data_IF_296851761335
#
_entry.id   IF_296851761335
#
_cell.length_a   1.000
_cell.length_b   1.000
_cell.length_c   1.000
_cell.angle_alpha   90.00
_cell.angle_beta   90.00
_cell.angle_gamma   90.00
#
_symmetry.space_group_name_H-M   'P 1'
#
loop_
_entity.id
_entity.type
_entity.pdbx_description
1 polymer ?
#
# COMPACT_ATOMS: atom_id res chain seq x y z
N UNK A 1 3.97 -7.81 -11.61
CA UNK A 1 2.46 -7.35 -11.77
C UNK A 1 1.97 -6.86 -10.75
N UNK A 2 1.94 -5.61 -10.47
CA UNK A 2 1.60 -5.23 -9.08
C UNK A 2 -0.17 -5.75 -8.93
N UNK A 3 -0.55 -6.46 -7.49
CA UNK A 3 -1.63 -6.84 -7.28
C UNK A 3 -1.48 -6.67 -5.27
N UNK A 4 -0.64 -5.89 -4.99
CA UNK A 4 -0.86 -5.40 -3.90
C UNK A 4 -0.67 -3.92 -3.46
N UNK A 5 -1.19 -3.02 -2.58
CA UNK A 5 -0.44 -2.22 -2.16
C UNK A 5 -0.46 -1.87 -0.43
N UNK A 6 0.22 -1.38 0.35
CA UNK A 6 -0.09 -1.07 1.45
C UNK A 6 -0.06 0.39 1.65
N UNK A 7 -0.33 1.32 3.09
CA UNK A 7 -0.40 2.19 3.64
C UNK A 7 -0.48 2.35 4.70
N UNK A 8 0.32 3.14 5.35
CA UNK A 8 -0.36 3.20 6.94
C UNK A 8 -1.30 3.52 7.60
N UNK A 9 -1.42 3.02 8.69
CA UNK A 9 -3.29 2.94 9.45
C UNK A 9 -3.41 4.28 10.10
N UNK A 10 -1.93 5.09 10.41
CA UNK A 10 -2.20 6.05 11.13
C UNK A 10 -2.30 7.28 10.05
N UNK A 11 -2.31 7.40 8.76
CA UNK A 11 -3.42 8.43 7.52
C UNK A 11 -4.39 8.14 7.75
N UNK A 12 -4.96 6.72 8.12
CA UNK A 12 -6.28 6.84 8.06
C UNK A 12 -6.86 7.61 9.35
N UNK A 13 -6.40 7.70 10.70
CA UNK A 13 -7.02 7.92 11.88
C UNK A 13 -6.71 9.55 11.50
N UNK A 14 -5.44 9.98 11.49
CA UNK A 14 -4.82 11.59 11.07
C UNK A 14 -5.58 12.36 10.29
N UNK A 15 -6.32 11.58 9.06
CA UNK A 15 -6.71 12.14 7.68
C UNK A 15 -8.64 11.77 8.09
N UNK A 16 -8.65 11.29 9.27
CA UNK A 16 -10.44 10.60 9.46
C UNK A 16 -11.26 10.02 8.17
N UNK A 17 -9.92 9.36 7.38
CA UNK A 17 -11.01 8.68 6.18
C UNK A 17 -11.01 7.27 6.65
N UNK A 18 -12.04 6.36 6.18
CA UNK A 18 -12.59 5.37 6.21
C UNK A 18 -11.11 4.14 6.29
N UNK A 19 -11.40 3.29 6.57
CA UNK A 19 -9.90 2.16 5.79
C UNK A 19 -10.81 1.44 4.42
N UNK A 20 -10.14 1.24 3.56
CA UNK A 20 -10.59 0.50 2.46
C UNK A 20 -11.42 -0.41 2.81
N UNK A 21 -12.47 -1.07 1.94
CA UNK A 21 -13.19 -2.06 2.24
C UNK A 21 -13.30 -3.35 0.56
N UNK A 22 -13.11 -4.70 1.05
CA UNK A 22 -13.40 -5.29 0.11
C UNK A 22 -14.57 -5.14 -0.57
N UNK A 23 -14.37 -5.46 -2.16
CA UNK A 23 -15.46 -5.31 -3.11
C UNK A 23 -15.13 -3.31 -3.50
N UNK A 24 -14.33 -2.57 -2.44
CA UNK A 24 -14.16 -0.88 -3.16
C UNK A 24 -13.39 -1.22 -4.61
N UNK A 25 -13.77 -0.16 -5.91
CA UNK A 25 -13.50 0.09 -6.87
C UNK A 25 -12.36 1.48 -6.58
N UNK A 26 -11.43 0.92 -7.40
CA UNK A 26 -10.24 2.33 -7.69
C UNK A 26 -9.78 2.83 -8.84
N UNK A 27 -9.78 3.85 -9.30
CA UNK A 27 -9.19 4.26 -10.62
C UNK A 27 -8.13 4.58 -10.60
N UNK A 28 -6.92 3.71 -11.05
CA UNK A 28 -5.96 4.40 -10.85
C UNK A 28 -4.73 4.89 -12.42
N UNK A 29 -4.63 6.24 -11.24
CA UNK A 29 -4.24 7.36 -12.54
C UNK A 29 -2.64 7.18 -12.92
N UNK A 30 -2.13 7.61 -13.92
CA UNK A 30 -0.94 7.62 -14.32
C UNK A 30 -0.01 8.97 -14.01
N UNK A 31 0.68 9.09 -14.18
CA UNK A 31 1.90 10.53 -13.53
C UNK A 31 1.03 11.81 -14.70
N UNK A 32 0.28 12.07 -15.33
CA UNK A 32 -0.35 13.02 -15.58
C UNK A 32 -1.77 13.02 -15.63
N UNK A 33 -2.47 12.39 -14.61
CA UNK A 33 -3.65 12.22 -14.19
C UNK A 33 -5.04 11.67 -14.68
N UNK A 34 -4.22 10.58 -16.12
CA UNK A 34 -4.77 10.31 -16.72
C UNK A 34 -5.14 8.87 -16.55
N UNK A 35 -6.43 8.33 -16.39
CA UNK A 35 -7.22 7.15 -15.72
C UNK A 35 -6.50 6.10 -16.99
N UNK A 36 -5.60 5.12 -16.47
CA UNK A 36 -4.94 3.56 -16.65
C UNK A 36 -5.38 2.45 -16.49
N UNK A 37 -6.19 2.34 -15.17
CA UNK A 37 -7.52 1.03 -14.83
C UNK A 37 -7.84 1.24 -13.90
N UNK A 38 -8.80 0.22 -13.67
CA UNK A 38 -10.06 0.05 -12.57
C UNK A 38 -9.19 -1.09 -12.09
N UNK A 39 -8.92 -1.04 -10.58
CA UNK A 39 -8.87 -1.91 -9.73
C UNK A 39 -9.96 -1.90 -8.83
N UNK A 40 -9.91 -3.52 -8.51
CA UNK A 40 -11.12 -4.15 -7.38
C UNK A 40 -10.47 -4.32 -6.33
N UNK A 41 -10.75 -4.16 -4.91
CA UNK A 41 -10.14 -4.82 -3.83
C UNK A 41 -10.63 -5.84 -3.39
N UNK A 42 -9.64 -6.96 -3.47
CA UNK A 42 -10.40 -8.03 -2.56
C UNK A 42 -10.10 -8.65 -1.65
N UNK A 43 -8.75 -8.20 -1.04
CA UNK A 43 -8.79 -8.44 0.41
C UNK A 43 -8.22 -7.05 1.20
N UNK A 44 -8.33 -7.01 2.44
CA UNK A 44 -7.95 -5.83 3.32
C UNK A 44 -6.92 -6.23 4.39
N UNK A 45 -6.48 -6.16 4.93
CA UNK A 45 -5.24 -7.26 6.16
C UNK A 45 -4.82 -5.43 7.10
N UNK A 46 -5.23 -5.71 8.51
CA UNK A 46 -3.98 -4.56 8.81
C UNK A 46 -3.59 -5.20 9.73
N UNK A 47 -2.16 -5.53 9.39
CA UNK A 47 -1.19 -6.10 9.95
C UNK A 47 -0.09 -5.14 10.56
N UNK A 48 1.02 -5.21 11.58
CA UNK A 48 1.72 -4.68 11.75
C UNK A 48 3.28 -4.71 10.67
N UNK A 49 4.15 -4.53 10.37
CA UNK A 49 5.01 -4.07 9.26
C UNK A 49 6.05 -5.45 9.10
N UNK A 50 6.48 -5.61 10.69
CA UNK A 50 7.35 -6.93 10.73
C UNK A 50 6.55 -8.22 10.47
N UNK A 51 5.29 -7.79 10.32
CA UNK A 51 4.63 -9.50 9.79
C UNK A 51 4.27 -9.33 8.75
N UNK A 52 4.55 -8.54 7.86
CA UNK A 52 4.53 -8.39 6.61
C UNK A 52 5.42 -9.76 5.89
N UNK A 53 4.68 -10.41 5.12
CA UNK A 53 5.45 -11.98 4.55
C UNK A 53 6.08 -11.29 3.28
N UNK A 54 6.80 -12.37 2.27
CA UNK A 54 7.51 -11.48 1.63
C UNK A 54 7.06 -12.17 0.26
N UNK A 55 5.41 -12.70 0.88
CA UNK A 55 4.85 -13.13 -0.66
C UNK A 55 3.88 -11.71 -0.81
N UNK A 56 3.69 -10.74 0.40
CA UNK A 56 3.20 -10.05 -0.13
C UNK A 56 4.40 -8.62 -1.29
N UNK A 57 5.17 -8.61 -0.42
CA UNK A 57 6.21 -7.70 -1.01
C UNK A 57 6.57 -8.43 -2.32
N UNK A 58 6.51 -9.79 -3.08
CA UNK A 58 6.30 -9.90 -4.35
C UNK A 58 4.95 -9.18 -5.03
N UNK A 59 4.15 -9.31 -4.39
CA UNK A 59 2.64 -9.36 -4.94
C UNK A 59 2.49 -7.62 -4.60
N UNK A 60 3.51 -7.24 -4.57
CA UNK A 60 3.59 -5.64 -4.50
C UNK A 60 4.05 -5.12 -5.67
N UNK A 61 5.55 -6.13 -5.58
CA UNK A 61 6.50 -5.86 -7.04
C UNK A 61 7.09 -4.92 -6.86
N UNK A 62 7.43 -4.37 -6.15
CA UNK A 62 8.73 -2.94 -5.87
C UNK A 62 9.92 -3.55 -5.99
N UNK A 63 10.36 -2.21 -6.76
CA UNK A 63 11.57 -2.64 -7.53
C UNK A 63 12.32 -4.10 -7.65
N UNK A 64 13.10 -4.96 -7.20
CA UNK A 64 14.21 -6.43 -7.55
C UNK A 64 13.09 -7.45 -7.18
N UNK A 65 11.53 -6.96 -6.00
CA UNK A 65 10.66 -7.95 -6.13
C UNK A 65 11.32 -9.20 -4.80
N UNK A 66 12.13 -8.46 -3.63
CA UNK A 66 12.88 -8.80 -2.81
C UNK A 66 12.07 -8.46 -1.36
N UNK A 67 11.92 -8.58 -0.09
CA UNK A 67 11.27 -8.60 0.90
C UNK A 67 12.52 -7.06 1.56
N UNK A 68 13.70 -7.76 1.45
CA UNK A 68 14.94 -6.32 1.69
C UNK A 68 14.30 -4.94 0.86
N UNK A 69 14.31 -4.77 -0.10
CA UNK A 69 14.29 -4.09 -0.90
C UNK A 69 12.95 -3.26 -0.37
N UNK A 70 11.67 -4.47 -0.39
CA UNK A 70 10.42 -3.76 -0.04
C UNK A 70 10.12 -2.92 1.24
N UNK A 71 11.30 -3.46 2.16
CA UNK A 71 11.53 -3.35 3.72
C UNK A 71 12.15 -1.93 3.85
N UNK A 72 13.07 -1.76 3.18
CA UNK A 72 13.75 -0.56 3.25
C UNK A 72 13.44 0.62 2.22
N UNK A 73 12.56 0.34 1.02
CA UNK A 73 11.69 1.13 0.66
C UNK A 73 10.42 1.90 1.13
N UNK A 74 9.53 1.02 2.05
CA UNK A 74 8.97 0.66 3.08
C UNK A 74 9.22 2.12 4.15
N UNK A 75 10.08 1.60 4.88
CA UNK A 75 10.77 2.34 5.86
C UNK A 75 11.36 3.65 5.51
N UNK A 76 12.22 3.73 4.76
CA UNK A 76 12.09 5.36 3.84
C UNK A 76 10.61 6.37 3.84
N UNK A 77 10.10 5.60 2.71
CA UNK A 77 8.78 6.09 3.02
C UNK A 77 8.22 6.88 3.95
N UNK A 78 8.09 5.41 4.76
CA UNK A 78 6.96 5.75 6.13
C UNK A 78 7.80 6.48 7.11
N UNK A 79 9.08 6.38 7.10
CA UNK A 79 10.40 7.59 8.30
C UNK A 79 9.68 9.06 7.63
N UNK A 80 9.76 9.29 6.42
CA UNK A 80 9.79 10.71 5.80
C UNK A 80 7.91 10.93 5.32
N UNK A 81 7.45 10.21 5.76
CA UNK A 81 6.01 10.61 5.82
C UNK A 81 5.38 11.10 7.33
N UNK A 82 5.45 9.90 8.47
CA UNK A 82 5.45 10.01 9.68
C UNK A 82 6.38 11.38 10.32
N UNK A 83 7.46 11.79 9.93
CA UNK A 83 8.25 12.81 10.24
C UNK A 83 7.66 14.35 9.74
N UNK A 84 6.68 14.00 8.50
CA UNK A 84 6.21 15.80 8.59
C UNK A 84 5.14 15.59 9.59
N UNK A 85 5.06 14.46 9.96
CA UNK A 85 3.51 14.02 11.12
C UNK A 85 3.88 14.75 12.36
N UNK A 86 5.69 14.81 12.73
CA UNK A 86 6.07 14.82 13.95
C UNK A 86 6.53 13.37 14.65
N UNK A 87 6.03 12.00 13.69
CA UNK A 87 5.75 11.12 14.66
C UNK A 87 7.04 10.35 14.04
N UNK A 88 7.96 9.28 14.86
CA UNK A 88 9.01 8.25 14.22
C UNK A 88 8.33 6.91 13.87
N UNK A 89 8.69 6.54 13.10
CA UNK A 89 8.73 5.15 12.43
C UNK A 89 9.16 4.03 13.50
N UNK A 90 8.01 3.16 13.50
CA UNK A 90 8.66 1.93 14.19
C UNK A 90 8.11 0.73 13.15
N UNK A 91 8.93 -0.56 13.48
CA UNK A 91 8.57 -1.78 12.86
C UNK A 91 7.11 -2.36 13.49
N UNK A 92 6.90 -2.48 14.63
CA UNK A 92 5.24 -2.45 15.29
C UNK A 92 4.35 -1.78 14.69
N UNK A 93 4.69 -0.91 13.02
CA UNK A 93 3.50 0.50 12.69
C UNK A 93 2.45 -0.80 12.07
N UNK A 94 1.06 -0.32 12.22
CA UNK A 94 -0.16 -0.66 11.50
C UNK A 94 0.30 -0.45 10.08
N UNK A 95 0.18 -1.76 9.36
CA UNK A 95 0.02 -1.29 7.85
C UNK A 95 -1.83 -1.85 7.39
N UNK A 96 -2.08 -0.92 6.41
CA UNK A 96 -3.25 -1.57 5.96
C UNK A 96 -2.86 -2.29 4.52
N UNK A 97 -3.01 -3.53 4.73
CA UNK A 97 -2.52 -4.18 3.32
C UNK A 97 -3.61 -4.54 2.45
N UNK A 98 -3.46 -4.19 1.30
CA UNK A 98 -4.80 -4.70 0.22
C UNK A 98 -4.53 -5.57 -0.92
N UNK A 99 -4.91 -6.28 -1.19
CA UNK A 99 -4.84 -6.95 -2.37
C UNK A 99 -6.07 -6.59 -3.46
N UNK A 100 -5.41 -6.51 -4.56
CA UNK A 100 -6.57 -5.63 -5.97
C UNK A 100 -6.48 -6.52 -7.19
N UNK A 101 -7.23 -7.07 -7.62
CA UNK A 101 -7.64 -7.13 -9.26
C UNK A 101 -7.56 -6.52 -9.95
N UNK A 102 -7.41 -6.14 -11.49
CA UNK A 102 -7.30 -5.25 -12.45
C UNK A 102 -8.63 -6.00 -12.64
N UNK A 103 -9.71 -4.74 -12.72
CA UNK A 103 -11.15 -5.60 -13.57
C UNK A 103 -10.76 -4.89 -15.11
N UNK A 104 -9.94 -3.59 -15.30
CA UNK A 104 -10.15 -2.90 -16.30
C UNK A 104 -8.99 -2.55 -16.95
N UNK A 105 -8.32 -2.74 -17.94
CA UNK A 105 -7.27 -1.62 -18.57
C UNK A 105 -7.45 -0.92 -19.71
N UNK A 106 -6.95 0.64 -19.55
CA UNK A 106 -7.61 1.39 -20.76
C UNK A 106 -6.14 1.04 -21.68
N UNK A 107 -6.97 0.61 -22.81
CA UNK A 107 -5.99 0.13 -24.25
C UNK A 107 -5.30 0.78 -24.43
#
# INVERSE_FOLDING_TARGET
>A
MKTATCSGHIFYEIENEPLPTVEDYSIILNSKDEPLAIIKTTEVNVLPMNEVSEEFAIAEGEGDRTYRYWKEAHEKFFTKELKDLGLEYSEDMLLVCERFELVHAKK
#
